data_IF_401589097710
#
_entry.id   IF_401589097710
#
_cell.length_a   1.000
_cell.length_b   1.000
_cell.length_c   1.000
_cell.angle_alpha   90.00
_cell.angle_beta   90.00
_cell.angle_gamma   90.00
#
_symmetry.space_group_name_H-M   'P 1'
#
loop_
_entity.id
_entity.type
_entity.pdbx_description
1 polymer ?
#
# COMPACT_ATOMS: atom_id res chain seq x y z
N UNK A 1 7.01 -31.96 -1.50
CA UNK A 1 7.72 -31.24 -1.52
C UNK A 1 8.45 -31.82 -0.58
N UNK A 2 10.13 -31.11 -1.21
CA UNK A 2 11.31 -31.18 -0.14
C UNK A 2 11.04 -31.31 1.07
N UNK A 3 10.63 -29.82 1.62
CA UNK A 3 10.57 -29.24 2.93
C UNK A 3 9.15 -29.41 3.67
N UNK A 4 8.71 -29.92 4.76
CA UNK A 4 7.89 -30.25 5.30
C UNK A 4 7.60 -29.06 6.53
N UNK A 5 6.41 -28.78 5.05
CA UNK A 5 5.58 -27.22 5.35
C UNK A 5 4.71 -27.47 6.92
N UNK A 6 4.61 -26.75 7.79
CA UNK A 6 3.73 -26.36 8.52
C UNK A 6 2.60 -25.55 9.07
N UNK A 7 1.85 -25.11 10.10
CA UNK A 7 0.72 -24.77 9.81
C UNK A 7 1.37 -23.10 10.63
N UNK A 8 2.21 -23.25 11.67
CA UNK A 8 3.00 -22.96 12.53
C UNK A 8 4.04 -21.90 11.77
N UNK A 9 4.44 -22.61 10.28
CA UNK A 9 5.48 -22.21 9.50
C UNK A 9 5.19 -20.87 8.99
N UNK A 10 3.94 -21.23 7.84
CA UNK A 10 3.05 -20.48 7.38
C UNK A 10 2.31 -19.77 8.05
N UNK A 11 1.86 -19.40 9.58
CA UNK A 11 1.72 -18.43 10.54
C UNK A 11 2.56 -17.18 10.81
N UNK A 12 4.13 -17.63 10.78
CA UNK A 12 5.26 -17.13 11.07
C UNK A 12 5.68 -16.24 10.07
N UNK A 13 5.16 -16.52 8.59
CA UNK A 13 5.85 -16.07 7.19
C UNK A 13 4.46 -14.87 6.90
N UNK A 14 3.06 -15.27 7.53
CA UNK A 14 1.90 -14.34 7.52
C UNK A 14 2.17 -13.11 8.41
N UNK A 15 2.75 -13.27 9.69
CA UNK A 15 3.23 -12.14 10.85
C UNK A 15 3.80 -11.01 10.02
N UNK A 16 5.10 -11.93 8.60
CA UNK A 16 5.89 -11.06 8.29
C UNK A 16 4.60 -9.99 7.14
N UNK A 17 3.96 -10.57 6.33
CA UNK A 17 3.04 -9.85 5.57
C UNK A 17 2.76 -9.27 6.57
N UNK A 18 1.75 -9.18 7.86
CA UNK A 18 1.19 -8.65 8.14
C UNK A 18 2.04 -6.71 8.48
N UNK A 19 3.01 -7.20 9.14
CA UNK A 19 4.15 -6.48 9.15
C UNK A 19 3.99 -5.83 8.04
N UNK A 20 4.47 -6.33 7.03
CA UNK A 20 5.09 -4.93 5.82
C UNK A 20 3.58 -4.24 5.66
N UNK A 21 2.71 -5.05 5.43
CA UNK A 21 1.35 -4.34 5.32
C UNK A 21 1.21 -2.85 6.27
N UNK A 22 1.09 -3.26 7.23
CA UNK A 22 1.34 -2.22 8.12
C UNK A 22 2.56 -1.16 8.17
N UNK A 23 3.77 -1.37 7.72
CA UNK A 23 4.50 -0.60 7.85
C UNK A 23 4.86 0.29 6.81
N UNK A 24 4.21 0.00 5.17
CA UNK A 24 3.74 -0.10 4.24
C UNK A 24 2.93 1.15 4.07
N UNK A 25 1.88 1.01 4.88
CA UNK A 25 0.64 2.17 5.05
C UNK A 25 0.99 2.72 6.15
N UNK A 26 1.35 2.99 6.80
CA UNK A 26 2.36 3.54 8.27
C UNK A 26 3.19 4.73 6.89
N UNK A 27 4.25 4.30 6.45
CA UNK A 27 5.29 5.10 5.84
C UNK A 27 4.16 6.30 4.63
N UNK A 28 3.11 5.70 4.08
CA UNK A 28 2.42 6.07 2.65
C UNK A 28 1.80 7.59 3.56
N UNK A 29 1.20 6.77 4.56
CA UNK A 29 0.32 8.43 5.34
C UNK A 29 1.14 9.02 5.68
N UNK A 30 2.21 8.85 6.69
CA UNK A 30 3.41 9.48 7.18
C UNK A 30 3.96 10.51 5.78
N UNK A 31 3.97 10.21 4.74
CA UNK A 31 4.38 10.95 3.71
C UNK A 31 3.22 11.75 3.56
N UNK A 32 1.67 11.38 3.18
CA UNK A 32 1.32 11.57 2.98
C UNK A 32 0.55 13.58 4.04
N UNK A 33 0.96 13.03 5.24
CA UNK A 33 0.79 13.90 6.25
C UNK A 33 1.62 15.19 6.50
N UNK A 34 3.30 14.90 5.45
CA UNK A 34 4.21 15.88 5.87
C UNK A 34 2.99 17.33 4.72
N UNK A 35 2.25 16.74 3.79
CA UNK A 35 1.75 18.04 3.47
C UNK A 35 1.03 18.77 4.05
N UNK A 36 0.33 18.39 5.22
CA UNK A 36 0.11 18.98 6.26
C UNK A 36 0.47 19.83 7.23
N UNK A 37 2.22 18.71 7.57
CA UNK A 37 2.62 19.53 8.04
C UNK A 37 3.42 20.64 7.69
N UNK A 38 4.03 20.41 6.01
CA UNK A 38 4.94 21.65 5.32
C UNK A 38 3.73 22.81 4.82
N UNK A 39 2.37 22.58 4.87
CA UNK A 39 1.62 24.16 5.06
C UNK A 39 1.73 25.04 6.27
N UNK A 40 2.29 24.64 7.38
CA UNK A 40 2.66 25.12 8.56
C UNK A 40 3.98 25.75 8.66
N UNK A 41 4.64 25.31 8.36
CA UNK A 41 6.51 25.65 7.99
C UNK A 41 6.54 26.75 6.98
N UNK A 42 5.97 26.71 6.05
CA UNK A 42 6.09 27.54 4.74
C UNK A 42 6.45 28.83 4.42
N UNK A 43 6.09 29.57 5.51
CA UNK A 43 6.74 30.86 5.84
C UNK A 43 8.62 30.78 6.13
N UNK A 44 8.83 29.72 6.89
CA UNK A 44 10.33 29.83 7.27
C UNK A 44 11.41 29.06 5.88
N UNK A 45 10.72 28.46 4.90
CA UNK A 45 11.11 27.78 3.75
C UNK A 45 11.28 28.23 2.45
N UNK A 46 10.15 29.56 2.28
CA UNK A 46 9.38 29.95 0.93
C UNK A 46 10.53 30.28 0.21
N UNK A 47 11.90 30.39 0.56
CA UNK A 47 13.04 30.73 -0.50
C UNK A 47 13.97 29.89 -0.54
N UNK A 48 13.29 28.65 0.13
CA UNK A 48 14.49 26.99 -0.71
C UNK A 48 13.84 26.58 -2.15
N UNK A 49 14.40 26.38 -2.69
CA UNK A 49 14.47 25.17 -4.03
C UNK A 49 13.87 24.23 -3.50
N UNK A 50 14.33 23.27 -2.18
CA UNK A 50 13.71 22.09 -1.74
C UNK A 50 13.88 22.09 -0.43
N UNK A 51 12.96 21.66 0.31
CA UNK A 51 13.28 21.85 2.25
C UNK A 51 13.50 20.22 2.45
N UNK A 52 13.89 19.97 3.93
CA UNK A 52 13.89 18.80 4.63
C UNK A 52 12.72 17.85 4.62
N UNK A 53 11.53 18.73 4.40
CA UNK A 53 10.38 18.17 4.51
C UNK A 53 9.85 17.65 3.24
N UNK A 54 9.97 17.74 2.32
CA UNK A 54 10.49 17.60 0.08
C UNK A 54 10.81 16.07 0.29
N UNK A 55 12.13 15.97 1.02
CA UNK A 55 13.34 15.07 0.94
C UNK A 55 12.84 13.62 1.83
N UNK A 56 12.14 13.58 2.70
CA UNK A 56 11.39 12.85 4.18
C UNK A 56 10.62 12.56 3.13
N UNK A 57 9.49 13.31 2.64
CA UNK A 57 8.61 12.65 1.90
C UNK A 57 8.69 12.04 1.12
N UNK A 58 9.44 12.41 -0.18
CA UNK A 58 10.06 11.45 -0.96
C UNK A 58 10.78 10.24 -0.54
N UNK A 59 11.56 9.95 0.61
CA UNK A 59 12.23 9.21 1.36
C UNK A 59 10.55 7.83 2.14
N UNK A 60 10.14 8.19 2.69
CA UNK A 60 8.92 7.90 3.23
C UNK A 60 8.08 6.98 1.98
N UNK A 61 7.71 7.76 1.01
CA UNK A 61 7.11 7.32 -0.43
C UNK A 61 8.06 6.09 -0.63
N UNK A 62 9.07 5.76 -1.17
CA UNK A 62 10.19 5.38 -1.50
C UNK A 62 9.88 3.70 -0.62
N UNK A 63 10.49 3.97 0.52
CA UNK A 63 10.37 2.68 1.61
C UNK A 63 9.13 2.19 1.45
N UNK A 64 7.79 2.77 1.81
CA UNK A 64 6.56 2.56 1.72
C UNK A 64 6.30 1.60 0.67
N UNK A 65 6.66 2.07 -1.06
CA UNK A 65 6.68 0.74 -1.94
C UNK A 65 7.49 -0.38 -1.79
N UNK A 66 8.69 0.14 -0.93
CA UNK A 66 9.73 -0.87 -0.91
C UNK A 66 8.84 -1.96 0.11
N UNK A 67 8.54 -1.91 1.16
CA UNK A 67 7.48 -2.26 2.10
C UNK A 67 6.23 -3.17 1.17
N UNK A 68 5.78 -3.09 0.47
CA UNK A 68 4.79 -3.52 -0.47
C UNK A 68 5.05 -4.51 -1.33
N UNK A 69 6.48 -4.28 -1.87
CA UNK A 69 6.99 -5.23 -2.47
C UNK A 69 7.61 -6.58 -1.91
N UNK A 70 8.22 -5.86 -0.43
CA UNK A 70 8.34 -7.14 0.53
C UNK A 70 7.64 -8.15 1.07
N UNK A 71 6.22 -7.33 0.97
CA UNK A 71 4.75 -7.99 1.37
C UNK A 71 4.40 -8.68 0.22
N UNK A 72 4.43 -8.27 -1.01
CA UNK A 72 4.14 -9.13 -2.16
C UNK A 72 5.46 -9.95 -2.61
N UNK A 73 6.43 -10.59 -2.49
CA UNK A 73 7.35 -11.29 -2.29
C UNK A 73 7.14 -12.71 -1.27
N UNK A 74 6.46 -12.00 0.56
CA UNK A 74 6.81 -12.62 0.88
C UNK A 74 5.22 -14.07 0.73
N UNK A 75 4.36 -12.86 0.32
CA UNK A 75 2.65 -13.65 -0.24
C UNK A 75 3.17 -14.52 -1.57
N UNK A 76 3.85 -14.39 -2.57
CA UNK A 76 4.10 -15.23 -3.16
C UNK A 76 4.83 -16.93 -2.77
N UNK A 77 5.65 -15.90 -1.53
CA UNK A 77 6.99 -17.25 -1.32
C UNK A 77 5.48 -17.89 -0.73
N UNK A 78 4.33 -18.11 0.58
CA UNK A 78 3.66 -18.48 1.03
C UNK A 78 2.49 -19.42 0.14
N UNK A 79 1.93 -18.64 -1.49
CA UNK A 79 1.95 -19.52 -2.28
C UNK A 79 2.62 -20.46 -2.84
N UNK A 80 3.69 -20.08 -3.05
CA UNK A 80 4.49 -21.40 -3.50
C UNK A 80 4.79 -22.62 -2.30
N UNK A 81 4.67 -22.25 -1.02
CA UNK A 81 4.70 -23.73 -0.19
C UNK A 81 3.20 -24.34 -0.05
N UNK A 82 2.19 -23.48 -0.89
CA UNK A 82 0.99 -24.47 -0.80
C UNK A 82 0.55 -23.48 0.52
N UNK A 83 0.53 -22.81 1.20
CA UNK A 83 -0.04 -22.18 1.84
C UNK A 83 -1.17 -20.51 1.54
N UNK A 84 -1.63 -20.09 2.81
CA UNK A 84 -2.89 -19.07 2.61
C UNK A 84 -2.17 -17.76 3.41
N UNK A 85 -2.13 -16.74 2.15
CA UNK A 85 -1.48 -15.37 2.49
C UNK A 85 -2.48 -14.29 3.40
N UNK A 86 -2.18 -13.96 4.61
CA UNK A 86 -2.60 -13.29 5.42
C UNK A 86 -3.16 -11.80 4.25
N UNK A 87 -4.34 -11.31 4.59
CA UNK A 87 -4.80 -9.76 3.87
C UNK A 87 -5.19 -9.10 4.79
N UNK A 88 -5.02 -9.26 6.17
CA UNK A 88 -5.16 -8.52 7.57
C UNK A 88 -3.37 -7.92 7.57
N UNK A 89 -3.18 -6.18 7.72
CA UNK A 89 -2.42 -5.84 8.57
C UNK A 89 -2.52 -5.59 9.83
N UNK A 90 -1.18 -5.43 10.39
CA UNK A 90 -1.28 -4.98 12.06
C UNK A 90 -1.49 -3.07 11.88
N UNK A 91 -1.52 -3.20 13.13
CA UNK A 91 -2.23 -1.47 12.86
C UNK A 91 -1.01 -0.56 12.87
N UNK A 92 -1.23 0.69 12.02
CA UNK A 92 -0.01 1.46 11.99
C UNK A 92 0.24 2.48 12.70
N UNK A 93 1.17 2.96 12.94
CA UNK A 93 1.43 4.02 13.91
C UNK A 93 1.90 5.08 13.57
N UNK A 94 0.99 5.89 12.65
CA UNK A 94 1.15 7.85 12.53
C UNK A 94 1.94 8.42 13.62
N UNK A 95 2.71 9.39 13.34
CA UNK A 95 2.87 10.15 13.92
C UNK A 95 2.56 11.50 14.00
N UNK A 96 3.01 12.60 14.76
CA UNK A 96 2.22 13.66 14.75
C UNK A 96 3.33 15.38 13.90
N UNK A 97 4.43 14.41 14.32
CA UNK A 97 5.95 15.52 13.85
C UNK A 97 6.82 14.83 12.96
N UNK A 98 8.13 15.22 12.48
CA UNK A 98 8.73 14.51 12.05
C UNK A 98 9.39 13.58 12.90
N UNK A 99 9.56 13.97 14.15
CA UNK A 99 10.40 13.19 15.43
C UNK A 99 9.89 11.76 15.70
N UNK A 100 8.60 12.05 15.28
CA UNK A 100 7.37 10.55 15.79
C UNK A 100 8.00 9.81 14.58
N UNK A 101 7.93 10.34 13.31
CA UNK A 101 7.90 9.61 12.04
C UNK A 101 9.24 8.89 11.89
N UNK A 102 9.86 9.32 12.44
CA UNK A 102 11.41 8.55 12.34
C UNK A 102 11.48 7.66 13.16
N UNK A 103 11.36 8.21 14.37
CA UNK A 103 11.28 7.32 15.61
C UNK A 103 10.48 6.06 16.02
N UNK A 104 8.77 5.89 14.99
CA UNK A 104 8.03 4.98 14.85
C UNK A 104 8.45 4.36 13.49
N UNK A 105 9.13 4.40 12.79
CA UNK A 105 10.35 3.89 11.52
C UNK A 105 11.18 2.89 11.79
N UNK A 106 12.01 3.78 12.68
CA UNK A 106 13.36 3.01 13.42
C UNK A 106 12.83 1.80 14.50
N UNK A 107 11.63 2.07 14.87
CA UNK A 107 11.07 0.92 15.89
C UNK A 107 10.55 0.01 15.26
N UNK A 108 9.62 0.26 13.96
CA UNK A 108 9.06 -0.57 13.34
C UNK A 108 9.95 -1.79 12.39
N UNK A 109 11.50 -0.95 12.12
CA UNK A 109 12.69 -1.66 11.24
C UNK A 109 13.33 -2.61 12.54
N UNK A 110 13.77 -2.48 13.48
CA UNK A 110 14.16 -2.99 14.63
C UNK A 110 13.48 -4.32 14.83
N UNK A 111 11.97 -3.81 14.60
CA UNK A 111 11.09 -5.19 14.99
C UNK A 111 10.83 -6.46 13.86
N UNK A 112 11.01 -5.33 12.77
CA UNK A 112 11.11 -6.62 11.47
C UNK A 112 12.30 -7.18 11.69
N UNK A 113 13.98 -6.79 11.97
CA UNK A 113 15.24 -7.31 11.74
C UNK A 113 14.74 -8.31 12.71
N UNK A 114 14.79 -8.25 14.01
CA UNK A 114 14.18 -9.35 14.79
C UNK A 114 13.04 -10.73 14.62
N UNK A 115 12.11 -10.45 13.55
CA UNK A 115 11.25 -11.50 13.28
C UNK A 115 12.02 -12.62 11.95
N UNK A 116 13.04 -11.85 11.14
CA UNK A 116 13.15 -11.86 10.23
C UNK A 116 14.64 -13.06 10.31
N UNK A 117 14.91 -12.86 11.27
CA UNK A 117 16.42 -13.55 12.25
C UNK A 117 15.61 -14.79 12.61
N UNK A 118 14.36 -14.83 13.10
CA UNK A 118 13.93 -16.13 13.53
C UNK A 118 13.27 -16.63 12.18
N UNK A 119 12.73 -16.06 11.23
CA UNK A 119 12.15 -17.29 10.08
C UNK A 119 13.15 -17.29 9.31
N UNK A 120 14.73 -16.48 9.26
CA UNK A 120 15.88 -17.01 8.71
C UNK A 120 16.54 -18.38 9.09
N UNK A 121 16.20 -18.20 10.47
CA UNK A 121 16.74 -19.91 11.30
C UNK A 121 15.60 -20.56 11.56
N UNK A 122 14.51 -20.34 11.26
CA UNK A 122 13.25 -22.05 10.92
C UNK A 122 13.58 -21.99 9.84
N UNK A 123 13.48 -21.34 8.53
CA UNK A 123 13.32 -21.67 7.18
C UNK A 123 14.79 -22.33 7.03
N UNK A 124 16.17 -22.14 7.81
CA UNK A 124 17.37 -23.25 7.41
C UNK A 124 17.25 -24.76 8.36
N UNK A 125 15.98 -24.56 9.14
CA UNK A 125 16.15 -25.54 10.10
C UNK A 125 15.52 -26.51 8.91
N UNK A 126 14.37 -26.23 8.37
CA UNK A 126 12.91 -27.05 7.56
C UNK A 126 14.05 -27.75 6.45
N UNK A 127 15.15 -26.75 6.28
CA UNK A 127 15.84 -26.72 4.57
C UNK A 127 15.17 -26.45 3.33
N UNK A 128 14.56 -25.26 4.08
CA UNK A 128 13.87 -24.00 3.14
C UNK A 128 14.54 -23.19 2.41
N UNK A 129 15.66 -22.94 1.42
CA UNK A 129 16.63 -22.09 1.08
C UNK A 129 16.13 -21.55 0.32
N UNK A 130 15.01 -21.21 -0.37
CA UNK A 130 14.52 -20.22 -1.06
C UNK A 130 13.81 -19.28 -0.30
N UNK A 131 13.22 -19.64 1.15
CA UNK A 131 12.35 -18.94 1.81
C UNK A 131 14.17 -18.14 2.87
N UNK A 132 14.68 -18.94 2.81
CA UNK A 132 16.27 -17.91 3.72
C UNK A 132 16.56 -17.26 2.65
N UNK A 133 16.85 -17.51 1.47
CA UNK A 133 17.46 -16.33 1.00
C UNK A 133 16.81 -15.01 0.30
N UNK A 134 15.44 -15.70 0.45
CA UNK A 134 14.30 -14.38 0.65
C UNK A 134 14.39 -13.51 1.45
N UNK A 135 14.59 -13.64 2.79
CA UNK A 135 14.77 -13.24 3.48
C UNK A 135 15.88 -12.78 4.14
N UNK A 136 16.99 -13.16 3.68
CA UNK A 136 18.18 -12.44 3.90
C UNK A 136 18.55 -11.68 2.87
N UNK A 137 18.23 -11.31 1.69
CA UNK A 137 17.69 -10.36 1.07
C UNK A 137 17.04 -9.06 1.63
N UNK A 138 15.57 -9.47 2.01
CA UNK A 138 14.68 -8.49 2.65
C UNK A 138 15.39 -7.79 4.22
N UNK A 139 16.24 -8.29 4.87
CA UNK A 139 16.53 -8.52 6.25
C UNK A 139 17.94 -7.57 5.83
N UNK A 140 18.65 -7.59 4.31
CA UNK A 140 19.39 -6.32 4.01
C UNK A 140 18.87 -4.86 4.03
N UNK A 141 18.13 -4.93 2.89
CA UNK A 141 16.83 -4.17 2.59
C UNK A 141 17.01 -3.34 4.08
N UNK A 142 16.21 -4.21 4.86
CA UNK A 142 15.56 -3.13 6.09
C UNK A 142 16.66 -2.99 7.00
N UNK A 143 17.69 -3.42 7.13
CA UNK A 143 18.72 -2.59 7.59
C UNK A 143 19.36 -1.46 7.03
N UNK A 144 19.06 -1.34 6.03
CA UNK A 144 19.46 0.12 5.30
C UNK A 144 18.17 0.76 5.55
N UNK A 145 16.89 0.70 5.76
CA UNK A 145 15.82 1.40 6.22
C UNK A 145 16.10 2.18 7.40
N UNK A 146 16.45 0.91 8.85
CA UNK A 146 16.67 1.00 9.99
C UNK A 146 17.62 2.42 10.08
N UNK A 147 19.17 2.25 9.16
CA UNK A 147 20.24 3.29 9.06
C UNK A 147 19.93 4.46 8.43
N UNK A 148 18.34 4.61 7.29
CA UNK A 148 18.03 5.57 6.82
C UNK A 148 17.03 6.17 7.89
N UNK A 149 16.42 5.67 8.76
CA UNK A 149 15.84 6.32 9.96
C UNK A 149 16.60 6.66 11.43
N UNK A 150 17.36 5.74 11.18
CA UNK A 150 18.67 6.31 12.16
C UNK A 150 19.54 7.61 12.34
N UNK A 151 19.82 8.10 10.93
CA UNK A 151 20.68 8.92 10.54
C UNK A 151 19.48 10.39 10.52
N UNK A 152 18.14 10.38 9.94
CA UNK A 152 17.61 11.46 10.47
C UNK A 152 16.76 11.31 11.42
N UNK A 153 16.59 10.61 12.52
CA UNK A 153 16.58 11.01 13.85
C UNK A 153 17.63 11.81 14.89
N UNK A 154 18.99 12.14 14.34
CA UNK A 154 19.58 12.53 15.01
C UNK A 154 19.29 14.28 14.12
N UNK A 155 18.81 14.46 12.88
CA UNK A 155 18.25 15.90 12.64
C UNK A 155 17.44 16.89 13.73
N UNK A 156 18.11 18.04 13.86
CA UNK A 156 16.59 18.81 14.34
C UNK A 156 15.92 19.66 13.76
N UNK A 157 14.59 19.36 13.42
CA UNK A 157 14.19 19.47 12.52
C UNK A 157 12.99 20.91 13.81
N UNK A 158 12.78 22.25 13.05
CA UNK A 158 12.41 22.90 13.47
C UNK A 158 10.62 22.52 13.70
N UNK A 159 9.92 22.39 14.70
CA UNK A 159 8.52 22.27 15.05
C UNK A 159 7.50 23.17 14.01
N UNK A 160 6.91 23.41 13.21
CA UNK A 160 5.73 24.25 12.71
C UNK A 160 5.16 25.43 13.87
N UNK A 161 5.44 26.43 14.15
CA UNK A 161 4.89 27.08 14.76
C UNK A 161 3.67 27.45 15.14
N UNK A 162 2.62 28.65 15.56
CA UNK A 162 1.29 28.70 15.71
C UNK A 162 0.23 28.54 14.64
N UNK A 163 -0.84 27.81 14.53
CA UNK A 163 -1.40 27.30 13.43
C UNK A 163 -2.11 28.84 13.10
N UNK A 164 -2.17 29.57 12.21
CA UNK A 164 -2.89 30.04 11.24
C UNK A 164 -4.14 29.79 11.46
N UNK A 165 -5.44 30.96 11.47
CA UNK A 165 -6.68 30.64 12.11
C UNK A 165 -7.37 30.03 10.44
N UNK A 166 -8.15 29.39 10.31
CA UNK A 166 -8.99 28.18 9.50
C UNK A 166 -9.35 29.31 8.93
N UNK A 167 -9.23 29.12 7.19
CA UNK A 167 -9.84 30.51 6.60
C UNK A 167 -11.39 29.72 6.14
N UNK A 168 -12.15 31.42 5.58
CA UNK A 168 -13.01 30.70 5.27
C UNK A 168 -13.89 29.46 4.58
N UNK A 169 -12.95 29.29 3.41
CA UNK A 169 -13.63 28.46 2.66
C UNK A 169 -13.02 27.09 3.30
N UNK A 170 -12.22 27.04 4.09
CA UNK A 170 -11.87 25.62 4.98
C UNK A 170 -12.89 25.11 5.49
N UNK A 171 -14.17 26.43 5.76
CA UNK A 171 -14.80 25.73 6.25
C UNK A 171 -16.40 24.91 6.01
N UNK A 172 -15.97 24.63 4.73
CA UNK A 172 -16.90 24.10 3.86
C UNK A 172 -16.77 22.32 3.74
N UNK A 173 -15.63 21.60 4.40
CA UNK A 173 -15.76 20.53 4.71
C UNK A 173 -15.96 20.24 5.93
N UNK A 174 -17.00 19.71 6.37
CA UNK A 174 -17.52 19.01 7.22
C UNK A 174 -17.44 17.37 7.59
N UNK A 175 -17.14 16.87 8.80
CA UNK A 175 -17.25 15.26 8.99
C UNK A 175 -17.87 14.13 7.99
N UNK A 176 -18.70 14.47 7.65
CA UNK A 176 -19.67 13.68 6.30
C UNK A 176 -18.61 13.96 4.80
N UNK A 177 -17.92 14.99 4.78
CA UNK A 177 -16.99 14.66 3.50
C UNK A 177 -16.04 14.22 3.71
N UNK A 178 -15.07 14.29 4.95
CA UNK A 178 -14.20 13.54 5.10
C UNK A 178 -14.23 11.64 5.43
N UNK A 179 -15.64 11.23 5.82
CA UNK A 179 -16.15 9.70 5.38
C UNK A 179 -15.93 9.86 4.46
N UNK A 180 -16.71 10.37 3.34
CA UNK A 180 -16.83 10.06 1.90
C UNK A 180 -15.25 9.79 1.68
N UNK A 181 -14.54 10.91 1.42
CA UNK A 181 -12.74 10.69 1.07
C UNK A 181 -12.47 9.77 2.21
N UNK A 182 -12.93 9.24 3.27
CA UNK A 182 -12.12 8.46 4.02
C UNK A 182 -12.92 6.66 3.08
N UNK A 183 -13.60 6.86 2.58
CA UNK A 183 -14.12 5.95 2.27
C UNK A 183 -13.90 5.50 0.62
N UNK A 184 -13.48 6.33 -0.06
CA UNK A 184 -12.32 6.32 -1.20
C UNK A 184 -11.16 5.42 -0.86
N UNK A 185 -10.59 5.77 0.11
CA UNK A 185 -9.22 5.29 1.00
C UNK A 185 -9.22 4.49 1.61
N UNK A 186 -10.31 3.77 2.29
CA UNK A 186 -10.29 2.99 2.48
C UNK A 186 -10.35 1.60 1.73
N UNK A 187 -11.28 2.10 0.27
CA UNK A 187 -11.44 0.84 -1.07
C UNK A 187 -10.09 1.08 -1.71
N UNK A 188 -9.58 1.80 -1.85
CA UNK A 188 -8.16 1.90 -2.78
C UNK A 188 -7.01 1.10 -1.85
N UNK A 189 -7.13 0.72 -0.18
CA UNK A 189 -6.13 0.05 0.61
C UNK A 189 -6.77 -1.45 0.32
N UNK A 190 -8.12 -1.23 -0.05
CA UNK A 190 -8.52 -3.19 0.00
C UNK A 190 -7.76 -3.24 -1.76
N UNK A 191 -8.38 -2.28 -2.71
CA UNK A 191 -7.88 -2.96 -3.78
C UNK A 191 -6.21 -3.11 -3.90
N UNK A 192 -5.55 -2.36 -3.17
CA UNK A 192 -4.21 -2.28 -3.45
C UNK A 192 -3.71 -4.00 -2.71
N UNK A 193 -4.48 -4.55 -1.16
CA UNK A 193 -3.85 -5.79 -0.47
C UNK A 193 -4.83 -6.68 -1.17
N UNK A 194 -6.21 -6.75 -2.03
CA UNK A 194 -6.35 -7.69 -2.73
C UNK A 194 -5.76 -8.00 -4.31
N UNK A 195 -5.55 -6.85 -4.96
CA UNK A 195 -4.97 -7.22 -6.23
C UNK A 195 -3.22 -7.67 -6.26
N UNK A 196 -2.55 -6.84 -5.31
CA UNK A 196 -1.13 -7.99 -4.84
C UNK A 196 -1.25 -9.19 -4.48
N UNK A 197 -1.79 -9.45 -3.76
CA UNK A 197 -2.42 -10.73 -3.14
C UNK A 197 -2.99 -11.88 -4.35
N UNK A 198 -3.44 -11.31 -5.56
CA UNK A 198 -4.35 -11.65 -6.35
C UNK A 198 -3.17 -11.93 -7.74
N UNK A 199 -2.65 -11.15 -7.79
CA UNK A 199 -1.26 -11.10 -8.57
C UNK A 199 -0.33 -12.24 -8.19
N UNK A 200 0.21 -12.34 -7.24
CA UNK A 200 1.03 -13.13 -6.49
C UNK A 200 0.31 -14.54 -6.23
N UNK A 201 -0.63 -14.82 -5.98
CA UNK A 201 -1.58 -16.23 -6.43
C UNK A 201 -1.60 -16.78 -7.27
N UNK A 202 -2.01 -15.54 -8.51
CA UNK A 202 -1.95 -15.96 -9.85
C UNK A 202 -0.36 -16.53 -10.62
N UNK A 203 0.63 -15.96 -9.74
CA UNK A 203 1.91 -16.19 -10.77
C UNK A 203 1.99 -17.81 -9.78
N UNK A 204 1.72 -17.83 -8.35
CA UNK A 204 1.81 -18.97 -8.45
C UNK A 204 1.29 -20.46 -8.61
N UNK A 205 -0.06 -19.94 -9.49
CA UNK A 205 -0.78 -20.75 -10.22
C UNK A 205 -0.33 -21.43 -11.80
N UNK A 206 0.21 -20.12 -12.10
CA UNK A 206 0.86 -20.48 -13.27
C UNK A 206 2.21 -21.36 -13.23
N UNK A 207 3.19 -21.11 -12.03
CA UNK A 207 4.04 -22.08 -12.12
C UNK A 207 3.75 -23.45 -11.75
N UNK A 208 2.21 -23.89 -11.25
CA UNK A 208 2.01 -25.10 -11.09
C UNK A 208 1.36 -25.73 -12.31
N UNK A 209 0.70 -25.34 -13.12
CA UNK A 209 0.12 -25.18 -14.77
C UNK A 209 1.21 -26.25 -15.21
N UNK A 210 0.69 -27.31 -15.76
CA UNK A 210 1.57 -27.25 -17.23
C UNK A 210 1.03 -26.75 -18.17
N UNK A 211 1.23 -25.69 -19.16
CA UNK A 211 1.33 -25.70 -20.29
C UNK A 211 0.90 -26.46 -21.24
N UNK A 212 -0.04 -26.49 -21.74
CA UNK A 212 -0.73 -27.18 -23.46
C UNK A 212 0.46 -26.20 -24.58
N UNK A 213 0.69 -27.30 -25.19
CA UNK A 213 1.10 -27.44 -26.09
C UNK A 213 0.79 -25.79 -27.25
N UNK A 214 -0.58 -25.47 -27.39
CA UNK A 214 -0.89 -24.18 -28.07
C UNK A 214 -0.37 -23.08 -27.00
N UNK A 215 -0.55 -23.04 -25.33
CA UNK A 215 -0.21 -21.91 -24.86
C UNK A 215 1.56 -21.83 -24.90
N UNK A 216 2.19 -22.44 -25.10
CA UNK A 216 4.06 -22.69 -25.08
C UNK A 216 3.54 -21.99 -26.41
N UNK A 217 3.59 -22.42 -27.53
CA UNK A 217 3.25 -21.91 -29.08
C UNK A 217 2.89 -20.29 -29.24
N UNK A 218 1.64 -20.08 -28.28
CA UNK A 218 0.94 -19.18 -28.37
C UNK A 218 1.68 -18.11 -27.72
N UNK A 219 2.41 -18.57 -26.19
CA UNK A 219 2.48 -17.65 -25.15
C UNK A 219 1.43 -16.97 -24.18
N UNK A 220 0.66 -17.74 -24.51
CA UNK A 220 -0.69 -16.94 -23.74
C UNK A 220 -1.19 -17.72 -22.77
N UNK A 221 -0.58 -17.72 -21.51
CA UNK A 221 -0.93 -18.21 -20.44
C UNK A 221 -1.76 -17.29 -19.54
N UNK A 222 -2.94 -17.88 -19.19
CA UNK A 222 -4.43 -17.14 -18.91
C UNK A 222 -3.86 -16.52 -17.42
N UNK A 223 -3.00 -17.78 -16.44
CA UNK A 223 -2.68 -16.87 -15.14
C UNK A 223 -1.59 -15.91 -14.85
N UNK A 224 -0.16 -16.07 -15.97
CA UNK A 224 0.33 -14.92 -16.32
C UNK A 224 0.04 -13.51 -16.41
N UNK A 225 -1.11 -13.68 -17.60
CA UNK A 225 -1.88 -12.32 -18.01
C UNK A 225 -2.49 -11.83 -17.17
N UNK A 226 -2.99 -12.49 -16.50
CA UNK A 226 -3.71 -12.19 -15.19
C UNK A 226 -3.25 -11.13 -14.28
N UNK A 227 -2.07 -11.93 -13.94
CA UNK A 227 -0.97 -11.23 -12.69
C UNK A 227 -0.49 -10.48 -13.22
N UNK A 228 -0.11 -10.28 -14.60
CA UNK A 228 0.28 -9.04 -14.90
C UNK A 228 -0.45 -7.87 -14.83
N UNK A 229 -1.64 -8.40 -15.27
CA UNK A 229 -2.90 -7.31 -15.18
C UNK A 229 -2.83 -6.57 -13.89
N UNK A 230 -3.36 -7.52 -12.87
CA UNK A 230 -3.36 -7.45 -11.52
C UNK A 230 -1.91 -6.22 -10.84
N UNK A 231 -0.80 -6.57 -11.43
CA UNK A 231 0.14 -6.11 -11.23
C UNK A 231 0.40 -4.62 -11.61
N UNK A 232 -0.52 -4.08 -12.80
CA UNK A 232 -0.63 -2.92 -12.97
C UNK A 232 -1.21 -2.20 -12.43
N UNK A 233 -2.68 -2.75 -12.26
CA UNK A 233 -3.86 -2.13 -11.66
C UNK A 233 -3.44 -2.22 -10.33
N UNK A 234 -2.83 -2.58 -8.91
CA UNK A 234 -2.37 -2.30 -7.63
C UNK A 234 -1.46 -1.17 -7.73
N UNK A 235 -0.68 -1.11 -8.80
CA UNK A 235 0.16 -0.04 -9.03
C UNK A 235 -0.03 1.42 -9.11
N UNK A 236 -1.56 1.69 -9.77
CA UNK A 236 -2.45 2.65 -10.38
C UNK A 236 -3.15 2.70 -8.75
N UNK A 237 -3.74 1.93 -7.94
CA UNK A 237 -4.61 1.86 -6.32
C UNK A 237 -3.71 2.48 -5.84
N UNK A 238 -2.22 2.15 -5.82
CA UNK A 238 -1.11 2.76 -4.79
C UNK A 238 -1.17 4.46 -5.30
N UNK A 239 -1.72 4.66 -6.14
CA UNK A 239 -1.18 6.29 -6.89
C UNK A 239 -2.55 6.71 -6.27
N UNK A 240 -3.47 6.13 -6.63
CA UNK A 240 -5.11 6.27 -6.09
C UNK A 240 -4.97 7.20 -4.82
N UNK A 241 -4.35 6.22 -3.59
CA UNK A 241 -4.34 6.08 -2.15
C UNK A 241 -3.49 7.18 -1.91
N UNK A 242 -1.99 7.52 -2.58
CA UNK A 242 -1.30 8.21 -2.15
C UNK A 242 -1.77 9.83 -2.34
N UNK A 243 -2.80 10.25 -3.66
CA UNK A 243 -3.25 11.08 -4.18
C UNK A 243 -4.85 11.72 -2.82
N UNK A 244 -5.77 10.67 -2.40
CA UNK A 244 -6.37 10.84 -1.58
C UNK A 244 -6.11 10.81 -0.22
N UNK A 245 -5.02 10.40 0.18
CA UNK A 245 -4.65 10.74 1.73
C UNK A 245 -4.03 11.90 1.79
N UNK A 246 -2.88 12.27 0.69
CA UNK A 246 -2.90 13.83 0.45
C UNK A 246 -3.86 15.03 0.58
N UNK A 247 -5.21 14.43 -0.26
CA UNK A 247 -5.61 14.99 -0.42
C UNK A 247 -6.75 15.55 0.98
N UNK A 248 -6.66 14.36 1.43
CA UNK A 248 -7.48 14.13 3.07
C UNK A 248 -6.82 15.39 4.24
N UNK A 249 -5.11 15.14 3.90
CA UNK A 249 -4.29 15.45 4.85
C UNK A 249 -4.21 17.14 4.81
N UNK A 250 -4.29 17.54 3.62
CA UNK A 250 -4.56 19.40 2.85
C UNK A 250 -5.51 19.86 3.23
N UNK A 251 -6.89 19.08 3.60
CA UNK A 251 -8.14 19.54 3.94
C UNK A 251 -8.02 19.39 5.10
N UNK A 252 -6.86 19.33 5.88
CA UNK A 252 -6.93 18.89 7.40
C UNK A 252 -7.81 17.76 8.17
N UNK A 253 -8.18 16.78 7.17
CA UNK A 253 -8.80 15.69 7.76
C UNK A 253 -7.25 14.91 8.50
N UNK A 254 -8.42 13.61 8.68
CA UNK A 254 -7.75 12.60 9.15
C UNK A 254 -7.82 11.59 8.10
N UNK A 255 -6.82 10.63 7.87
CA UNK A 255 -6.50 9.11 6.80
C UNK A 255 -7.58 8.11 8.04
N UNK A 256 -8.52 7.57 7.34
CA UNK A 256 -8.68 6.00 7.94
C UNK A 256 -7.18 5.02 7.61
N UNK A 257 -7.29 3.78 8.63
CA UNK A 257 -5.69 2.99 8.55
C UNK A 257 -6.17 1.59 8.31
N UNK A 258 -7.98 1.50 8.14
CA UNK A 258 -8.72 0.11 7.73
C UNK A 258 -9.18 0.06 6.51
N UNK A 259 -8.70 -0.88 5.64
CA UNK A 259 -9.31 -1.38 4.79
C UNK A 259 -11.37 -1.51 5.02
N UNK A 260 -11.57 -0.64 3.66
CA UNK A 260 -13.02 -1.33 3.68
C UNK A 260 -13.62 -1.12 1.99
N UNK A 261 -14.24 -2.35 1.52
CA UNK A 261 -14.27 -3.89 2.23
C UNK A 261 -13.06 -4.25 2.75
N UNK A 262 -13.04 -5.46 3.10
CA UNK A 262 -12.10 -5.75 3.83
C UNK A 262 -11.85 -6.88 2.07
N UNK A 263 -10.60 -7.06 1.88
CA UNK A 263 -9.86 -7.53 0.74
C UNK A 263 -10.61 -9.02 0.35
N UNK A 264 -11.10 -9.22 -0.55
CA UNK A 264 -11.36 -10.52 -0.78
C UNK A 264 -9.99 -11.35 -1.98
N UNK A 265 -9.71 -12.51 -1.65
CA UNK A 265 -8.84 -13.13 -2.39
C UNK A 265 -9.36 -14.41 -2.85
N UNK A 266 -10.19 -14.61 -4.27
CA UNK A 266 -10.52 -15.51 -5.23
C UNK A 266 -9.25 -16.81 -5.24
N UNK A 267 -10.08 -18.22 -5.65
CA UNK A 267 -9.63 -19.51 -5.40
C UNK A 267 -9.24 -19.63 -7.08
N UNK A 268 -9.55 -19.17 -7.94
CA UNK A 268 -9.33 -18.71 -9.09
C UNK A 268 -8.93 -17.85 -10.33
N UNK A 269 -8.77 -17.92 -10.85
CA UNK A 269 -8.33 -16.94 -11.78
C UNK A 269 -9.56 -16.33 -12.67
N UNK A 270 -10.19 -16.92 -12.46
CA UNK A 270 -12.02 -16.35 -13.09
C UNK A 270 -12.68 -15.86 -11.80
N UNK A 271 -12.35 -16.15 -10.37
CA UNK A 271 -13.27 -15.13 -9.29
C UNK A 271 -11.83 -13.95 -9.44
N UNK A 272 -10.84 -14.12 -9.51
CA UNK A 272 -10.08 -13.07 -9.56
C UNK A 272 -10.73 -12.14 -10.32
N UNK A 273 -10.89 -12.03 -11.40
CA UNK A 273 -11.42 -11.14 -12.21
C UNK A 273 -13.09 -10.60 -12.12
N UNK A 274 -13.30 -11.46 -11.44
CA UNK A 274 -15.11 -11.16 -10.73
C UNK A 274 -14.93 -10.22 -9.83
N UNK A 275 -14.18 -10.45 -8.71
CA UNK A 275 -13.49 -9.58 -7.39
C UNK A 275 -13.41 -8.39 -8.12
N UNK A 276 -12.16 -8.39 -8.73
CA UNK A 276 -11.87 -7.24 -9.48
C UNK A 276 -12.79 -6.45 -10.19
N UNK A 277 -13.22 -6.92 -11.10
CA UNK A 277 -14.77 -6.30 -11.80
C UNK A 277 -15.49 -5.61 -10.59
N UNK A 278 -16.05 -6.35 -9.65
CA UNK A 278 -16.66 -5.75 -8.53
C UNK A 278 -16.24 -4.58 -8.02
N UNK A 279 -14.84 -5.00 -7.63
CA UNK A 279 -14.32 -3.64 -6.68
C UNK A 279 -14.28 -2.73 -7.52
N UNK A 280 -14.06 -2.55 -8.90
CA UNK A 280 -13.99 -1.16 -10.03
C UNK A 280 -15.35 -0.59 -9.96
N UNK A 281 -16.50 -1.71 -9.96
CA UNK A 281 -17.44 -1.27 -10.21
C UNK A 281 -18.34 -0.26 -9.00
N UNK A 282 -17.46 -0.95 -7.61
CA UNK A 282 -18.24 -0.23 -6.08
C UNK A 282 -17.52 1.12 -6.21
N UNK A 283 -16.51 1.51 -6.56
CA UNK A 283 -15.33 2.09 -6.56
C UNK A 283 -15.87 3.64 -7.59
N UNK A 284 -16.22 3.57 -8.56
CA UNK A 284 -16.89 4.21 -9.95
C UNK A 284 -17.89 4.56 -9.38
N UNK A 285 -18.62 4.06 -8.98
CA UNK A 285 -19.90 4.31 -8.11
C UNK A 285 -20.07 5.60 -6.96
N UNK A 286 -19.12 4.74 -5.63
CA UNK A 286 -18.53 5.95 -5.34
C UNK A 286 -17.75 7.45 -5.62
N UNK A 287 -17.10 7.48 -6.49
CA UNK A 287 -16.07 8.29 -7.22
C UNK A 287 -17.08 9.58 -7.75
N UNK A 288 -17.84 8.99 -8.35
CA UNK A 288 -19.14 9.70 -8.81
C UNK A 288 -19.57 10.56 -7.95
N UNK A 289 -20.40 10.25 -6.55
CA UNK A 289 -20.60 10.68 -5.74
C UNK A 289 -19.97 11.58 -4.84
N UNK A 290 -18.58 11.35 -5.28
CA UNK A 290 -17.72 11.93 -4.36
C UNK A 290 -17.34 13.78 -5.42
N UNK A 291 -17.31 13.15 -6.52
CA UNK A 291 -17.56 14.22 -7.27
C UNK A 291 -18.52 15.76 -7.42
N UNK A 292 -20.06 14.45 -6.84
CA UNK A 292 -21.17 15.64 -6.95
C UNK A 292 -20.72 16.33 -5.68
N UNK A 293 -20.66 15.60 -4.53
CA UNK A 293 -20.10 16.14 -3.25
C UNK A 293 -19.08 17.78 -3.24
N UNK A 294 -17.95 17.25 -3.90
CA UNK A 294 -16.76 18.23 -4.11
C UNK A 294 -17.64 19.41 -4.77
N UNK A 295 -18.57 19.21 -6.25
CA UNK A 295 -18.99 20.21 -6.80
C UNK A 295 -19.81 21.22 -5.96
N UNK A 296 -20.83 20.87 -4.72
CA UNK A 296 -21.51 21.19 -4.10
C UNK A 296 -21.09 21.96 -3.20
N UNK A 297 -20.01 21.31 -2.57
CA UNK A 297 -18.85 22.29 -1.80
C UNK A 297 -18.01 23.36 -2.28
N UNK A 298 -17.87 23.46 -3.88
CA UNK A 298 -16.55 24.00 -4.84
C UNK A 298 -15.56 23.67 -4.60
N UNK A 299 -15.07 22.39 -4.03
CA UNK A 299 -13.92 21.96 -4.53
C UNK A 299 -13.08 21.68 -5.29
N UNK A 300 -12.84 22.40 -5.85
CA UNK A 300 -12.60 22.11 -7.72
C UNK A 300 -11.45 21.09 -7.87
N UNK A 301 -11.05 21.58 -6.73
CA UNK A 301 -9.25 20.41 -6.44
C UNK A 301 -9.42 18.88 -6.10
N UNK A 302 -10.37 18.61 -5.57
CA UNK A 302 -10.78 17.41 -5.09
C UNK A 302 -11.92 16.83 -6.19
N UNK A 303 -12.62 17.71 -7.04
CA UNK A 303 -13.33 17.05 -7.99
C UNK A 303 -12.64 17.20 -8.89
N UNK A 304 -11.55 17.78 -9.67
CA UNK A 304 -10.52 17.56 -10.69
C UNK A 304 -10.06 16.21 -11.01
N UNK A 305 -9.43 15.77 -9.39
CA UNK A 305 -8.68 15.00 -9.10
C UNK A 305 -9.34 13.63 -8.98
N UNK A 306 -10.33 13.33 -8.46
CA UNK A 306 -12.09 12.31 -8.57
C UNK A 306 -12.28 12.45 -10.22
N UNK A 307 -12.36 13.25 -10.77
CA UNK A 307 -12.81 13.27 -12.42
C UNK A 307 -11.24 12.20 -13.16
N UNK A 308 -10.29 12.31 -12.57
CA UNK A 308 -9.18 11.95 -13.44
C UNK A 308 -9.18 10.28 -12.88
N UNK A 309 -9.23 9.91 -11.40
CA UNK A 309 -9.16 8.63 -10.86
C UNK A 309 -10.57 8.18 -11.33
N UNK A 310 -11.25 8.50 -11.65
CA UNK A 310 -12.93 7.74 -11.98
C UNK A 310 -12.19 7.22 -13.80
N UNK A 311 -11.51 8.34 -14.14
CA UNK A 311 -11.44 7.70 -15.71
C UNK A 311 -10.52 6.62 -15.86
N UNK A 312 -8.87 6.47 -14.59
CA UNK A 312 -8.67 5.39 -14.35
C UNK A 312 -9.27 3.81 -14.45
N UNK A 313 -10.23 4.52 -12.97
CA UNK A 313 -11.07 3.29 -12.94
C UNK A 313 -12.21 2.37 -14.17
N UNK A 314 -12.68 3.35 -14.67
CA UNK A 314 -13.22 3.05 -15.39
C UNK A 314 -12.44 1.78 -16.95
N UNK A 315 -11.37 2.66 -17.17
CA UNK A 315 -9.87 1.61 -17.48
C UNK A 315 -10.03 0.56 -17.08
N UNK A 316 -10.07 0.25 -15.42
CA UNK A 316 -9.70 -1.24 -15.08
C UNK A 316 -10.96 -1.97 -15.13
N UNK A 317 -12.19 -1.58 -14.81
CA UNK A 317 -13.38 -1.91 -15.22
C UNK A 317 -13.34 -2.62 -16.32
N UNK A 318 -13.29 -2.00 -17.55
CA UNK A 318 -13.52 -2.40 -19.05
C UNK A 318 -12.41 -3.64 -18.88
N UNK A 319 -10.70 -3.20 -18.68
CA UNK A 319 -9.81 -4.57 -18.20
C UNK A 319 -10.61 -6.29 -17.76
N UNK A 320 -10.86 -5.54 -16.62
CA UNK A 320 -11.44 -7.02 -16.28
C UNK A 320 -12.82 -7.42 -17.57
N UNK A 321 -13.83 -6.73 -17.84
CA UNK A 321 -14.59 -7.26 -18.54
C UNK A 321 -13.90 -7.81 -19.98
N UNK A 322 -12.78 -7.12 -20.50
CA UNK A 322 -12.12 -8.12 -21.42
C UNK A 322 -11.67 -9.26 -21.55
N UNK A 323 -11.65 -9.74 -20.12
CA UNK A 323 -10.74 -10.92 -19.47
C UNK A 323 -12.01 -11.99 -19.02
N UNK A 324 -13.06 -11.50 -18.77
CA UNK A 324 -14.54 -12.26 -18.02
C UNK A 324 -14.57 -13.07 -19.17
#
# INVERSE_FOLDING_TARGET
>A
MSVKITSEYIELLNKAVARELQVSVQYFLQHAKIEKIMRKVKAENILLDSTTYDQIGQILKKLAIEEMKHAGSIVERIYYLGGKATTKAFKPKIGENMQEFMKYGFEAEEEALELYREIIREAGKLGDYDTKELFRKIYREEEEHLYTFQEYLTINISEPGETAPKSEWRKVFDDEYFALLNKALASELSAIIQYITQHEKASAINLRKKETPLEVITNTNKAQVISNMLKKIFMQEMEHYEKISERIYMLDGECTLDPDPLPKVGESVEDFLKLGHQAEDEAIVLYRKIIEEATKKGDITTKKMFEEILMEEEEHYWMFDDYL
#
